data_IF_915529514597
#
_entry.id   IF_915529514597
#
_cell.length_a   1.000
_cell.length_b   1.000
_cell.length_c   1.000
_cell.angle_alpha   90.00
_cell.angle_beta   90.00
_cell.angle_gamma   90.00
#
_symmetry.space_group_name_H-M   'P 1'
#
loop_
_entity.id
_entity.type
_entity.pdbx_description
1 polymer ?
#
# COMPACT_ATOMS: atom_id res chain seq x y z
N UNK A 1 53.59 4.68 -26.07
CA UNK A 1 54.11 3.55 -26.61
C UNK A 1 53.71 2.38 -25.23
N UNK A 2 52.63 1.39 -25.21
CA UNK A 2 52.89 0.36 -24.18
C UNK A 2 51.92 0.59 -23.33
N UNK A 3 50.72 0.70 -22.69
CA UNK A 3 49.46 -0.90 -23.05
C UNK A 3 50.32 -1.04 -21.84
N UNK A 4 49.61 -1.60 -20.47
CA UNK A 4 48.67 -2.97 -19.94
C UNK A 4 49.80 -2.94 -18.88
N UNK A 5 49.01 -3.11 -17.59
CA UNK A 5 48.72 -4.52 -16.76
C UNK A 5 47.45 -3.71 -15.69
N UNK A 6 46.54 -4.51 -15.70
CA UNK A 6 45.34 -4.66 -14.20
C UNK A 6 45.93 -5.03 -13.34
N UNK A 7 45.09 -5.35 -12.27
CA UNK A 7 43.53 -5.05 -12.18
C UNK A 7 42.89 -3.92 -10.97
N UNK A 8 41.28 -3.93 -11.11
CA UNK A 8 40.56 -3.99 -9.49
C UNK A 8 40.20 -3.10 -8.70
N UNK A 9 39.45 -2.54 -8.23
CA UNK A 9 38.38 -2.29 -7.64
C UNK A 9 37.86 -1.27 -7.43
N UNK A 10 36.02 -1.62 -8.80
CA UNK A 10 34.90 -1.78 -8.24
C UNK A 10 34.25 -0.86 -7.58
N UNK A 11 33.25 0.63 -7.95
CA UNK A 11 33.05 0.93 -7.80
C UNK A 11 32.20 1.46 -9.07
N UNK A 12 31.07 1.26 -9.22
CA UNK A 12 29.57 2.09 -10.30
C UNK A 12 29.52 0.85 -11.19
N UNK A 13 28.72 0.13 -11.35
CA UNK A 13 27.33 0.47 -12.05
C UNK A 13 26.12 -1.23 -11.65
N UNK A 14 25.49 -0.77 -10.31
CA UNK A 14 24.06 -1.01 -10.33
C UNK A 14 23.12 -0.59 -11.80
N UNK A 15 23.03 -0.73 -13.24
CA UNK A 15 21.73 -0.51 -13.73
C UNK A 15 20.99 -1.85 -13.40
N UNK A 16 19.48 -1.07 -12.36
CA UNK A 16 18.87 -2.05 -12.36
C UNK A 16 17.15 -2.11 -12.95
N UNK A 17 17.12 -3.06 -14.18
CA UNK A 17 15.89 -2.83 -15.14
C UNK A 17 14.96 -2.96 -14.09
N UNK A 18 14.02 -1.56 -15.14
CA UNK A 18 12.56 -0.86 -14.64
C UNK A 18 11.38 -2.20 -15.01
N UNK A 19 11.15 -2.69 -14.27
CA UNK A 19 10.27 -4.17 -14.44
C UNK A 19 8.75 -3.16 -14.23
N UNK A 20 8.60 -2.84 -15.66
CA UNK A 20 7.21 -2.71 -16.17
C UNK A 20 6.43 -3.93 -15.81
N UNK A 21 5.64 -4.13 -14.81
CA UNK A 21 4.40 -5.10 -14.63
C UNK A 21 3.22 -4.45 -15.28
N UNK A 22 2.78 -5.30 -16.38
CA UNK A 22 1.98 -5.17 -17.15
C UNK A 22 0.94 -5.55 -16.52
N UNK A 23 -0.30 -4.89 -15.79
CA UNK A 23 -1.38 -4.91 -15.17
C UNK A 23 -2.21 -5.33 -15.88
N UNK A 24 -2.47 -6.57 -17.02
CA UNK A 24 -3.58 -6.66 -18.18
C UNK A 24 -3.47 -8.56 -18.08
N UNK A 25 -4.57 -9.24 -17.39
CA UNK A 25 -4.97 -10.63 -17.78
C UNK A 25 -5.83 -10.66 -16.13
N UNK A 26 -5.91 -10.08 -14.81
CA UNK A 26 -6.95 -10.33 -14.03
C UNK A 26 -8.48 -10.37 -13.92
N UNK A 27 -8.63 -8.87 -14.60
CA UNK A 27 -10.20 -8.65 -15.58
C UNK A 27 -10.99 -9.77 -16.37
N UNK A 28 -10.29 -10.63 -17.09
CA UNK A 28 -10.77 -11.58 -17.83
C UNK A 28 -11.08 -12.75 -17.28
N UNK A 29 -10.83 -13.41 -16.10
CA UNK A 29 -10.87 -14.20 -15.07
C UNK A 29 -12.27 -14.29 -13.96
N UNK A 30 -12.01 -12.54 -13.64
CA UNK A 30 -13.06 -12.61 -12.58
C UNK A 30 -15.04 -11.90 -13.38
N UNK A 31 -14.39 -12.22 -14.54
CA UNK A 31 -15.94 -11.50 -15.38
C UNK A 31 -16.45 -13.08 -15.60
N UNK A 32 -15.66 -14.49 -15.62
CA UNK A 32 -16.15 -15.56 -15.98
C UNK A 32 -16.58 -16.20 -14.46
N UNK A 33 -16.00 -15.57 -13.13
CA UNK A 33 -16.57 -16.79 -12.17
C UNK A 33 -17.50 -15.10 -11.30
N UNK A 34 -17.96 -14.34 -11.82
CA UNK A 34 -19.13 -13.24 -11.43
C UNK A 34 -20.19 -13.82 -12.19
N UNK A 35 -20.29 -14.13 -13.29
CA UNK A 35 -21.48 -14.99 -14.22
C UNK A 35 -21.99 -16.35 -13.67
N UNK A 36 -21.21 -16.59 -12.99
CA UNK A 36 -21.56 -18.12 -12.68
C UNK A 36 -22.14 -18.01 -10.74
N UNK A 37 -21.17 -16.77 -10.51
CA UNK A 37 -22.31 -16.27 -8.79
C UNK A 37 -23.45 -16.01 -8.63
N UNK A 38 -23.96 -15.30 -9.94
CA UNK A 38 -25.56 -14.91 -9.96
C UNK A 38 -26.66 -15.46 -10.14
N UNK A 39 -25.94 -16.71 -10.65
CA UNK A 39 -26.89 -17.71 -10.28
C UNK A 39 -27.24 -18.76 -9.22
N UNK A 40 -26.65 -18.63 -8.09
CA UNK A 40 -26.90 -18.86 -6.75
C UNK A 40 -27.12 -18.07 -5.75
N UNK A 41 -28.31 -17.28 -5.71
CA UNK A 41 -28.85 -16.48 -4.98
C UNK A 41 -30.13 -17.14 -4.39
N UNK A 42 -29.68 -18.44 -3.06
CA UNK A 42 -30.64 -18.95 -1.89
C UNK A 42 -29.88 -18.76 -1.17
N UNK A 43 -30.32 -17.86 -0.07
CA UNK A 43 -29.85 -18.29 1.17
C UNK A 43 -30.51 -19.03 1.77
N UNK A 44 -29.77 -19.93 2.59
CA UNK A 44 -30.48 -21.29 3.73
C UNK A 44 -29.24 -20.53 4.48
N UNK A 45 -29.29 -20.63 6.13
CA UNK A 45 -29.16 -20.91 7.26
C UNK A 45 -28.18 -21.87 6.90
N UNK A 46 -26.95 -21.75 8.00
CA UNK A 46 -25.93 -22.85 8.34
C UNK A 46 -26.54 -24.01 9.10
N UNK A 47 -27.36 -25.25 7.90
CA UNK A 47 -27.47 -26.06 8.96
C UNK A 47 -26.51 -26.82 9.07
N UNK A 48 -25.99 -27.67 9.64
CA UNK A 48 -24.98 -28.68 10.46
C UNK A 48 -25.34 -29.58 9.23
N UNK A 49 -24.12 -30.27 8.57
CA UNK A 49 -24.41 -31.18 7.91
C UNK A 49 -25.28 -31.98 8.56
N UNK A 50 -26.52 -32.82 7.76
CA UNK A 50 -26.90 -33.57 8.62
C UNK A 50 -26.28 -35.07 9.03
N UNK A 51 -26.01 -35.13 10.40
CA UNK A 51 -25.38 -36.57 10.26
C UNK A 51 -25.22 -37.40 9.54
N UNK A 52 -24.07 -37.87 8.80
CA UNK A 52 -23.73 -38.40 7.81
C UNK A 52 -24.38 -39.62 8.16
N UNK A 53 -25.74 -40.30 7.47
CA UNK A 53 -26.27 -41.56 8.05
C UNK A 53 -25.07 -42.70 7.71
N UNK A 54 -25.09 -43.61 9.10
CA UNK A 54 -24.55 -44.39 9.83
C UNK A 54 -23.90 -45.54 8.79
N UNK A 55 -23.77 -45.07 6.90
CA UNK A 55 -23.92 -46.44 6.22
C UNK A 55 -23.44 -47.62 6.47
N UNK A 56 -22.19 -46.92 6.92
CA UNK A 56 -21.06 -47.86 7.18
C UNK A 56 -21.44 -48.51 8.00
N UNK A 57 -22.15 -48.10 9.35
CA UNK A 57 -23.06 -49.10 10.43
C UNK A 57 -23.81 -49.93 9.56
N UNK A 58 -25.37 -49.31 9.07
CA UNK A 58 -26.01 -49.87 8.47
C UNK A 58 -25.53 -50.93 7.70
N UNK A 59 -24.59 -50.44 6.73
CA UNK A 59 -24.24 -51.45 5.71
C UNK A 59 -23.57 -52.86 6.50
N UNK A 60 -22.43 -52.47 7.66
CA UNK A 60 -22.01 -53.25 8.57
C UNK A 60 -23.12 -54.85 9.00
N UNK A 61 -24.38 -54.10 9.34
CA UNK A 61 -25.67 -54.76 9.66
C UNK A 61 -26.17 -55.45 8.77
N UNK A 62 -26.37 -54.84 7.81
CA UNK A 62 -27.04 -55.52 6.12
C UNK A 62 -25.92 -56.68 5.72
N UNK A 63 -24.79 -56.55 6.02
CA UNK A 63 -23.66 -57.52 5.70
C UNK A 63 -23.37 -58.72 6.65
N UNK A 64 -23.84 -58.22 7.82
CA UNK A 64 -24.12 -59.68 9.47
C UNK A 64 -24.85 -60.00 8.88
N UNK A 65 -26.26 -59.65 8.68
CA UNK A 65 -27.57 -59.88 8.57
C UNK A 65 -27.74 -60.89 7.38
N UNK A 66 -27.54 -60.49 6.41
CA UNK A 66 -27.17 -60.68 4.93
C UNK A 66 -26.05 -62.47 4.82
N UNK A 67 -25.07 -61.86 5.60
CA UNK A 67 -24.04 -63.66 5.92
C UNK A 67 -24.88 -64.26 6.72
N UNK A 68 -25.67 -64.27 7.87
CA UNK A 68 -26.03 -65.28 8.83
C UNK A 68 -27.55 -65.71 8.23
N UNK A 69 -28.39 -64.74 7.14
CA UNK A 69 -29.44 -65.06 6.70
C UNK A 69 -28.84 -65.83 5.43
N UNK A 70 -27.78 -66.20 4.45
CA UNK A 70 -28.20 -66.83 3.74
C UNK A 70 -26.50 -67.96 3.64
N UNK A 71 -26.22 -68.08 4.82
CA UNK A 71 -25.12 -69.41 5.01
C UNK A 71 -26.04 -71.13 4.28
N UNK A 72 -25.85 -71.29 3.39
CA UNK A 72 -26.53 -72.02 2.56
C UNK A 72 -26.17 -73.31 2.95
N UNK A 73 -27.66 -73.67 3.64
CA UNK A 73 -27.70 -74.96 4.64
C UNK A 73 -27.17 -76.21 3.42
N UNK A 74 -25.91 -77.05 3.75
CA UNK A 74 -25.66 -77.93 2.95
C UNK A 74 -26.67 -79.08 1.96
N UNK A 75 -26.82 -78.57 1.17
CA UNK A 75 -27.39 -79.85 0.32
C UNK A 75 -27.31 -81.42 0.49
N UNK A 76 -28.46 -81.65 0.97
CA UNK A 76 -28.46 -83.15 1.46
C UNK A 76 -29.28 -83.97 0.12
N UNK A 77 -28.86 -85.50 0.02
CA UNK A 77 -29.43 -86.17 -0.64
C UNK A 77 -31.34 -86.59 -0.25
N UNK A 78 -31.44 -86.14 0.84
CA UNK A 78 -32.80 -86.55 1.66
C UNK A 78 -33.85 -85.26 1.22
N UNK A 79 -32.95 -84.09 0.80
CA UNK A 79 -34.03 -83.27 0.27
C UNK A 79 -33.94 -82.88 -1.18
N UNK A 80 -33.28 -83.40 -2.02
CA UNK A 80 -33.50 -83.55 -3.57
C UNK A 80 -33.91 -84.51 -4.21
N UNK A 81 -33.59 -85.75 -3.37
CA UNK A 81 -33.90 -87.42 -3.64
C UNK A 81 -35.31 -87.07 -3.27
N UNK A 82 -36.49 -87.70 -4.53
CA UNK A 82 -37.64 -88.40 -4.01
C UNK A 82 -37.98 -89.64 -3.60
N UNK A 83 -37.22 -89.77 -1.99
CA UNK A 83 -37.53 -91.05 -1.73
C UNK A 83 -38.66 -91.46 -2.09
N UNK A 84 -40.08 -91.16 -2.23
CA UNK A 84 -41.45 -91.96 -2.27
C UNK A 84 -41.20 -92.48 -3.61
N UNK A 85 -40.79 -91.91 -5.09
CA UNK A 85 -40.48 -92.47 -6.12
C UNK A 85 -39.75 -93.62 -6.22
N UNK A 86 -38.54 -93.56 -5.48
CA UNK A 86 -37.65 -94.74 -5.40
C UNK A 86 -37.89 -96.17 -4.65
N UNK A 87 -39.32 -95.46 -3.42
CA UNK A 87 -39.74 -96.29 -2.78
C UNK A 87 -41.04 -97.13 -3.99
N UNK A 88 -41.78 -96.21 -4.61
CA UNK A 88 -42.45 -96.67 -5.74
C UNK A 88 -42.00 -97.72 -6.09
N UNK A 89 -40.99 -97.88 -7.25
CA UNK A 89 -40.43 -98.18 -8.08
C UNK A 89 -39.66 -99.83 -7.23
N UNK A 90 -38.98 -99.20 -5.93
CA UNK A 90 -38.59 -101.19 -5.17
C UNK A 90 -39.85 -101.98 -4.97
N UNK A 91 -40.89 -101.32 -4.94
CA UNK A 91 -42.60 -102.11 -4.56
C UNK A 91 -42.88 -102.33 -5.63
N UNK A 92 -42.91 -101.75 -6.57
CA UNK A 92 -43.25 -102.90 -8.42
C UNK A 92 -42.53 -103.67 -8.45
N UNK A 93 -40.79 -104.12 -8.03
CA UNK A 93 -40.46 -105.22 -8.17
C UNK A 93 -40.69 -106.27 -6.88
N UNK A 94 -40.89 -107.62 -7.52
CA UNK A 94 -41.20 -108.83 -6.38
C UNK A 94 -40.03 -109.28 -6.02
N UNK A 95 -39.56 -109.43 -4.94
CA UNK A 95 -37.94 -109.66 -4.42
C UNK A 95 -38.62 -111.03 -3.49
N UNK A 96 -39.59 -111.48 -3.49
CA UNK A 96 -39.82 -113.09 -3.32
C UNK A 96 -40.83 -113.45 -3.38
N UNK A 97 -40.61 -114.73 -3.64
CA UNK A 97 -41.95 -115.72 -3.90
C UNK A 97 -42.78 -116.19 -2.66
N UNK A 98 -42.14 -116.05 -1.41
CA UNK A 98 -43.40 -116.36 -0.40
C UNK A 98 -44.18 -114.92 0.25
N UNK A 99 -45.17 -115.16 0.69
CA UNK A 99 -46.27 -113.98 0.99
C UNK A 99 -46.01 -113.47 2.42
N UNK A 100 -45.35 -114.42 2.93
CA UNK A 100 -45.23 -114.31 4.54
C UNK A 100 -44.36 -112.94 5.27
N UNK A 101 -43.38 -112.83 4.46
CA UNK A 101 -42.50 -111.62 4.55
C UNK A 101 -42.70 -110.13 4.39
N UNK A 102 -44.05 -110.03 4.19
CA UNK A 102 -44.54 -108.66 3.55
C UNK A 102 -44.04 -108.06 4.20
N UNK A 103 -43.75 -107.26 5.60
CA UNK A 103 -43.18 -106.87 6.62
C UNK A 103 -42.15 -106.40 6.54
N UNK A 104 -40.62 -107.40 6.08
CA UNK A 104 -39.75 -107.90 6.10
C UNK A 104 -39.65 -107.31 4.52
N UNK A 105 -40.02 -107.33 3.72
CA UNK A 105 -39.40 -106.76 2.12
C UNK A 105 -39.78 -104.71 2.20
N UNK A 106 -40.61 -104.41 2.76
CA UNK A 106 -41.13 -103.13 3.03
C UNK A 106 -39.59 -102.37 3.93
N UNK A 107 -39.15 -103.03 4.53
CA UNK A 107 -38.27 -103.07 6.01
C UNK A 107 -37.13 -102.87 4.80
N UNK A 108 -36.29 -103.80 4.62
CA UNK A 108 -35.89 -104.05 3.42
C UNK A 108 -35.55 -102.78 2.24
N UNK A 109 -36.49 -102.45 1.74
CA UNK A 109 -36.65 -101.23 0.53
C UNK A 109 -36.04 -100.30 1.07
N UNK A 110 -36.31 -99.63 2.70
CA UNK A 110 -36.62 -98.75 3.25
C UNK A 110 -35.15 -98.46 4.01
N UNK A 111 -34.53 -99.45 4.04
CA UNK A 111 -32.69 -99.82 4.30
C UNK A 111 -32.03 -99.38 2.99
N UNK A 112 -32.69 -100.26 1.76
CA UNK A 112 -31.95 -100.18 0.84
C UNK A 112 -31.99 -98.51 0.35
N UNK A 113 -32.95 -97.93 0.08
CA UNK A 113 -33.05 -96.04 0.33
C UNK A 113 -32.38 -95.43 0.93
N UNK A 114 -32.36 -95.89 2.68
CA UNK A 114 -31.49 -95.49 3.06
C UNK A 114 -29.89 -95.11 2.66
N UNK A 115 -29.53 -96.81 2.77
CA UNK A 115 -27.72 -96.72 2.56
C UNK A 115 -27.64 -96.17 1.05
N UNK A 116 -28.68 -95.79 0.21
CA UNK A 116 -28.30 -95.12 -0.99
C UNK A 116 -28.54 -93.92 -0.85
N UNK A 117 -29.25 -93.52 0.24
CA UNK A 117 -29.38 -92.14 0.58
C UNK A 117 -27.78 -91.48 1.16
N UNK A 118 -27.75 -92.24 1.93
CA UNK A 118 -26.29 -92.30 2.78
C UNK A 118 -24.97 -91.94 1.77
N UNK A 119 -25.02 -92.90 1.05
CA UNK A 119 -23.77 -93.25 0.11
C UNK A 119 -23.84 -92.13 -0.83
N UNK A 120 -24.71 -91.13 -1.41
CA UNK A 120 -25.29 -90.50 -2.05
C UNK A 120 -24.67 -88.66 -1.48
N UNK A 121 -24.89 -89.05 -0.11
CA UNK A 121 -24.53 -87.92 1.06
C UNK A 121 -23.52 -87.99 1.07
N UNK A 122 -22.54 -89.11 1.22
CA UNK A 122 -21.33 -89.50 1.42
C UNK A 122 -20.04 -88.79 0.28
N UNK A 123 -20.49 -89.15 -0.67
CA UNK A 123 -19.59 -89.48 -1.99
C UNK A 123 -19.98 -88.66 -3.17
N UNK A 124 -20.87 -88.01 -3.27
CA UNK A 124 -21.64 -87.10 -4.26
C UNK A 124 -21.93 -85.43 -2.89
N UNK A 125 -22.75 -85.10 -2.56
CA UNK A 125 -23.30 -84.35 -1.74
C UNK A 125 -21.92 -84.20 -0.58
N UNK A 126 -21.13 -84.67 -0.38
CA UNK A 126 -19.86 -84.24 0.58
C UNK A 126 -19.07 -83.04 -0.31
N UNK A 127 -18.74 -84.03 -0.97
CA UNK A 127 -17.54 -83.03 -1.90
C UNK A 127 -18.22 -81.98 -3.00
N UNK A 128 -19.81 -81.64 -3.84
CA UNK A 128 -20.43 -81.20 -4.18
C UNK A 128 -20.65 -79.83 -3.13
N UNK A 129 -20.46 -79.88 -1.88
CA UNK A 129 -21.37 -78.96 -0.60
C UNK A 129 -20.09 -78.19 -0.91
N UNK A 130 -18.98 -78.86 -0.34
CA UNK A 130 -17.61 -78.51 0.09
C UNK A 130 -16.73 -77.48 -0.91
N UNK A 131 -17.31 -78.11 -2.28
CA UNK A 131 -16.47 -77.44 -3.63
C UNK A 131 -17.67 -76.06 -4.23
N UNK A 132 -18.87 -76.17 -4.32
CA UNK A 132 -19.45 -75.60 -4.75
C UNK A 132 -20.46 -74.54 -3.79
N UNK A 133 -20.10 -74.94 -2.67
CA UNK A 133 -20.80 -73.88 -1.09
C UNK A 133 -19.69 -72.80 -0.75
N UNK A 134 -18.38 -73.86 -0.94
CA UNK A 134 -17.30 -73.03 -0.44
C UNK A 134 -17.22 -71.74 -1.93
N UNK A 135 -17.21 -71.99 -3.45
CA UNK A 135 -16.95 -70.97 -4.16
C UNK A 135 -17.97 -70.06 -4.08
N UNK A 136 -19.40 -70.58 -4.12
CA UNK A 136 -20.12 -69.50 -4.22
C UNK A 136 -20.59 -68.32 -3.27
N UNK A 137 -20.50 -69.22 -1.89
CA UNK A 137 -20.03 -68.39 -0.57
C UNK A 137 -18.32 -66.97 -0.92
N UNK A 138 -17.47 -67.15 -1.31
CA UNK A 138 -16.59 -67.14 -1.71
C UNK A 138 -17.27 -65.76 -2.89
N UNK A 139 -17.60 -65.96 -3.70
CA UNK A 139 -18.42 -65.30 -5.40
C UNK A 139 -19.09 -64.19 -4.35
N UNK A 140 -19.76 -64.50 -3.68
CA UNK A 140 -20.95 -63.74 -3.09
C UNK A 140 -20.00 -63.02 -1.87
N UNK A 141 -19.33 -63.33 -1.21
CA UNK A 141 -18.53 -62.35 -0.40
C UNK A 141 -18.02 -61.61 -1.25
N UNK A 142 -17.13 -61.86 -1.82
CA UNK A 142 -16.22 -61.00 -3.45
C UNK A 142 -16.97 -59.85 -3.74
N UNK A 143 -18.34 -60.24 -3.93
CA UNK A 143 -19.60 -59.08 -4.60
C UNK A 143 -20.05 -58.31 -3.12
N UNK A 144 -20.18 -58.47 -2.06
CA UNK A 144 -20.38 -57.77 -1.36
C UNK A 144 -19.31 -56.70 -0.74
N UNK A 145 -18.11 -57.29 -0.57
CA UNK A 145 -16.55 -57.06 -0.64
C UNK A 145 -16.52 -55.40 -1.66
N UNK A 146 -16.70 -56.12 -2.49
CA UNK A 146 -16.45 -55.02 -3.86
C UNK A 146 -17.79 -53.90 -3.83
N UNK A 147 -18.84 -54.15 -3.75
CA UNK A 147 -19.88 -53.13 -3.45
C UNK A 147 -19.24 -52.35 -2.24
N UNK A 148 -19.11 -52.87 -1.11
CA UNK A 148 -18.33 -51.64 0.22
C UNK A 148 -17.30 -50.95 -0.34
N UNK A 149 -16.27 -51.63 -1.16
CA UNK A 149 -15.33 -51.07 -1.19
C UNK A 149 -15.63 -50.00 -2.01
N UNK A 150 -16.21 -50.18 -3.63
CA UNK A 150 -16.92 -48.78 -3.87
C UNK A 150 -17.83 -47.58 -3.24
N UNK A 151 -18.36 -48.14 -2.35
CA UNK A 151 -19.42 -47.14 -1.49
C UNK A 151 -18.42 -46.49 -0.62
N UNK A 152 -17.43 -46.47 0.09
CA UNK A 152 -16.28 -46.35 1.07
C UNK A 152 -15.26 -45.13 -0.44
N UNK A 153 -15.03 -45.79 -1.53
CA UNK A 153 -14.27 -44.96 -2.13
C UNK A 153 -15.56 -43.51 -2.73
N UNK A 154 -16.66 -44.10 -2.78
CA UNK A 154 -17.44 -42.48 -3.16
C UNK A 154 -17.77 -41.83 -1.96
N UNK A 155 -18.03 -42.37 -0.42
CA UNK A 155 -17.84 -41.52 0.39
C UNK A 155 -16.21 -40.78 0.65
N UNK A 156 -15.39 -41.11 0.73
CA UNK A 156 -14.04 -40.41 0.73
C UNK A 156 -14.20 -39.40 0.05
N UNK A 157 -14.72 -39.60 -1.55
CA UNK A 157 -14.94 -38.75 -2.47
C UNK A 157 -15.65 -37.28 -2.11
N UNK A 158 -16.16 -38.26 -2.01
CA UNK A 158 -17.55 -37.22 -1.76
C UNK A 158 -17.09 -36.13 -0.33
N UNK A 159 -16.96 -36.61 0.24
CA UNK A 159 -16.06 -35.90 1.91
C UNK A 159 -15.32 -35.14 0.99
N UNK A 160 -14.10 -35.62 0.22
CA UNK A 160 -12.78 -34.60 -0.14
C UNK A 160 -13.38 -33.31 -1.17
N UNK A 161 -14.68 -33.66 -1.86
CA UNK A 161 -15.16 -32.60 -2.62
C UNK A 161 -15.97 -31.76 -1.95
N UNK A 162 -16.55 -32.36 -0.98
CA UNK A 162 -17.49 -31.07 -0.09
C UNK A 162 -16.49 -30.75 0.85
N UNK A 163 -15.27 -30.77 1.28
CA UNK A 163 -14.30 -30.24 2.09
C UNK A 163 -13.59 -29.16 0.95
N UNK A 164 -13.22 -29.81 -0.31
CA UNK A 164 -12.84 -28.94 -1.01
C UNK A 164 -13.64 -27.50 -1.90
N UNK A 165 -14.63 -27.65 -2.20
CA UNK A 165 -16.15 -26.83 -2.16
C UNK A 165 -15.74 -25.69 -0.79
N UNK A 166 -16.25 -26.22 0.43
CA UNK A 166 -16.15 -25.30 1.74
C UNK A 166 -14.67 -24.50 1.90
N UNK A 167 -13.79 -25.23 1.40
CA UNK A 167 -12.20 -24.43 1.19
C UNK A 167 -12.71 -23.15 0.49
N UNK A 168 -12.83 -23.67 -1.16
CA UNK A 168 -13.32 -22.56 -1.73
C UNK A 168 -14.24 -21.61 -1.81
N UNK A 169 -15.12 -22.01 -1.20
CA UNK A 169 -16.05 -20.88 -0.27
C UNK A 169 -15.08 -19.60 0.62
N UNK A 170 -14.66 -20.27 1.37
CA UNK A 170 -14.06 -19.45 2.29
C UNK A 170 -12.70 -18.91 1.39
N UNK A 171 -12.24 -19.31 0.71
CA UNK A 171 -11.08 -18.77 -0.34
C UNK A 171 -12.30 -17.33 -1.50
N UNK A 172 -13.08 -17.68 -1.03
CA UNK A 172 -14.24 -16.31 -2.39
C UNK A 172 -14.31 -15.60 -0.99
N UNK A 173 -14.84 -15.65 -0.38
CA UNK A 173 -15.14 -14.83 0.67
C UNK A 173 -13.32 -14.04 1.18
N UNK A 174 -12.92 -14.54 1.69
CA UNK A 174 -11.60 -14.21 1.41
C UNK A 174 -11.02 -13.17 0.74
N UNK A 175 -11.15 -13.58 -0.89
CA UNK A 175 -11.35 -12.62 -2.07
C UNK A 175 -11.20 -11.30 -1.25
N UNK A 176 -12.93 -10.94 -1.45
CA UNK A 176 -13.72 -10.74 -1.26
C UNK A 176 -13.51 -9.44 -0.45
N UNK A 177 -13.39 -10.20 1.10
CA UNK A 177 -13.08 -9.21 1.94
C UNK A 177 -11.69 -8.52 1.78
N UNK A 178 -10.65 -9.05 1.44
CA UNK A 178 -9.53 -8.41 0.44
C UNK A 178 -9.78 -7.12 -0.12
N UNK A 179 -10.84 -7.15 -1.31
CA UNK A 179 -11.12 -6.76 -2.11
C UNK A 179 -11.63 -4.75 -0.95
N UNK A 180 -12.26 -5.83 -0.55
CA UNK A 180 -13.34 -4.43 0.11
C UNK A 180 -12.14 -3.92 1.09
N UNK A 181 -11.40 -4.64 1.63
CA UNK A 181 -10.55 -3.70 2.37
C UNK A 181 -9.31 -2.85 1.35
N UNK A 182 -9.06 -3.12 0.21
CA UNK A 182 -8.39 -2.22 -0.31
C UNK A 182 -9.15 -1.30 -1.24
N UNK A 183 -10.43 -1.55 -1.62
CA UNK A 183 -11.24 -0.50 -1.58
C UNK A 183 -11.06 0.51 -0.82
N UNK A 184 -11.47 0.44 0.86
CA UNK A 184 -11.33 1.34 1.96
C UNK A 184 -10.48 2.34 2.41
N UNK A 185 -8.95 1.44 1.81
CA UNK A 185 -8.00 1.83 2.14
C UNK A 185 -7.72 2.96 0.35
N UNK A 186 -7.86 2.83 -0.49
CA UNK A 186 -8.02 3.27 -1.46
C UNK A 186 -8.51 4.62 -1.15
N UNK A 187 -9.87 4.50 -0.63
CA UNK A 187 -10.92 5.59 -0.66
C UNK A 187 -10.29 6.45 0.41
N UNK A 188 -9.73 5.78 1.88
CA UNK A 188 -9.01 6.83 2.70
C UNK A 188 -8.15 7.54 2.41
N UNK A 189 -6.80 6.63 1.60
CA UNK A 189 -5.60 7.85 0.34
C UNK A 189 -6.65 8.62 -0.20
N UNK A 190 -7.51 8.01 -0.84
CA UNK A 190 -7.47 9.46 -1.97
C UNK A 190 -8.59 10.37 -1.64
N UNK A 191 -9.07 10.36 -0.79
CA UNK A 191 -10.58 11.11 -0.21
C UNK A 191 -10.48 12.32 1.34
N UNK A 192 -9.05 11.26 2.37
CA UNK A 192 -8.78 11.66 3.42
C UNK A 192 -7.64 12.48 3.11
N UNK A 193 -6.51 11.37 2.91
CA UNK A 193 -5.11 12.52 2.44
C UNK A 193 -4.69 13.22 1.96
N UNK A 194 -5.48 13.00 0.62
CA UNK A 194 -4.99 13.66 -0.33
C UNK A 194 -5.88 14.95 -0.31
N UNK A 195 -7.42 14.65 0.05
CA UNK A 195 -7.91 15.99 0.23
C UNK A 195 -7.09 16.97 1.64
N UNK A 196 -6.74 16.32 2.62
CA UNK A 196 -6.10 17.38 3.39
C UNK A 196 -4.55 17.70 3.53
N UNK A 197 -3.78 16.96 2.52
CA UNK A 197 -2.44 17.18 1.47
C UNK A 197 -3.00 18.58 0.64
N UNK A 198 -4.25 18.34 0.34
CA UNK A 198 -4.23 19.52 -0.79
C UNK A 198 -4.71 20.75 0.39
N UNK A 199 -5.61 20.31 0.75
CA UNK A 199 -6.31 21.71 2.17
C UNK A 199 -5.06 22.39 2.78
N UNK A 200 -3.94 21.32 3.28
CA UNK A 200 -2.56 22.54 4.03
C UNK A 200 -2.08 22.69 2.86
N UNK A 201 -1.52 22.32 1.68
CA UNK A 201 -0.91 23.26 0.73
C UNK A 201 -1.45 24.24 0.49
N UNK A 202 -3.19 24.36 0.26
CA UNK A 202 -3.62 25.78 -0.18
C UNK A 202 -3.59 26.97 0.92
N UNK A 203 -4.01 26.11 2.40
CA UNK A 203 -3.57 27.12 3.41
C UNK A 203 -2.34 27.75 3.40
N UNK A 204 -1.46 26.88 3.38
CA UNK A 204 -0.29 27.51 3.37
C UNK A 204 0.31 28.28 2.29
N UNK A 205 -0.29 28.35 0.94
CA UNK A 205 -0.01 29.43 0.09
C UNK A 205 -0.83 30.68 0.42
N UNK A 206 -1.87 30.70 0.75
CA UNK A 206 -2.90 31.55 1.51
C UNK A 206 -2.10 32.04 2.50
N UNK A 207 -1.45 31.78 3.56
CA UNK A 207 -0.85 32.17 4.54
C UNK A 207 0.39 32.97 4.07
N UNK A 208 1.01 32.71 3.04
CA UNK A 208 2.25 32.75 2.74
C UNK A 208 2.10 34.24 1.77
N UNK A 209 0.96 33.90 1.05
CA UNK A 209 -0.07 35.30 0.49
C UNK A 209 -0.49 36.55 1.24
N UNK A 210 -0.77 35.83 2.49
CA UNK A 210 -1.06 37.04 3.13
C UNK A 210 0.18 37.51 3.71
N UNK A 211 1.11 37.34 4.07
CA UNK A 211 2.53 37.27 5.03
C UNK A 211 3.52 38.25 3.58
N UNK A 212 2.87 38.10 2.67
CA UNK A 212 3.80 39.01 1.27
C UNK A 212 3.21 40.18 1.07
N UNK A 213 1.55 40.37 1.67
CA UNK A 213 0.78 41.27 1.41
C UNK A 213 0.91 41.90 2.65
N UNK A 214 1.26 41.23 3.91
CA UNK A 214 1.53 42.08 5.28
C UNK A 214 2.76 42.95 5.22
N UNK A 215 4.06 42.55 4.76
CA UNK A 215 5.39 42.97 4.41
C UNK A 215 4.92 44.11 3.55
N UNK A 216 4.44 43.84 2.37
CA UNK A 216 3.91 45.32 1.23
C UNK A 216 3.53 46.13 1.91
N UNK A 217 2.32 45.95 2.89
CA UNK A 217 1.59 47.30 3.62
C UNK A 217 2.72 47.77 4.46
N UNK A 218 3.65 46.95 5.51
CA UNK A 218 4.80 47.67 6.40
C UNK A 218 5.21 48.65 5.83
N UNK A 219 5.89 47.78 4.20
CA UNK A 219 6.93 48.32 3.64
C UNK A 219 6.27 49.89 2.70
N UNK A 220 5.41 49.84 2.31
CA UNK A 220 4.38 50.87 1.54
C UNK A 220 4.22 51.78 2.96
N UNK A 221 3.69 51.64 3.65
CA UNK A 221 3.96 52.82 4.68
C UNK A 221 4.63 53.08 5.81
N UNK A 222 6.05 52.04 5.76
CA UNK A 222 6.97 52.61 6.13
C UNK A 222 7.78 53.70 4.44
N UNK A 223 7.45 53.38 4.33
CA UNK A 223 7.85 53.76 2.65
C UNK A 223 7.27 55.71 2.61
N UNK A 224 5.57 55.60 2.57
CA UNK A 224 4.84 56.89 3.39
C UNK A 224 5.62 57.72 4.38
N UNK A 225 6.22 57.11 5.16
CA UNK A 225 6.25 57.57 6.41
C UNK A 225 8.16 58.82 6.20
N UNK A 226 8.58 58.01 5.42
CA UNK A 226 10.04 58.22 4.94
C UNK A 226 9.78 59.60 4.20
N UNK A 227 8.80 59.52 3.20
CA UNK A 227 8.55 60.37 2.56
C UNK A 227 8.08 61.95 2.77
N UNK A 228 6.66 61.24 3.81
CA UNK A 228 6.21 62.92 4.41
C UNK A 228 7.49 63.36 5.86
N UNK A 229 8.03 62.24 6.27
CA UNK A 229 9.55 63.01 7.02
C UNK A 229 10.23 63.91 6.33
N UNK A 230 10.84 63.50 5.14
CA UNK A 230 11.58 64.03 4.47
C UNK A 230 10.84 65.26 3.76
N UNK A 231 10.12 65.01 3.56
CA UNK A 231 9.39 66.45 2.87
C UNK A 231 9.02 67.36 4.04
N UNK A 232 8.79 66.85 4.93
CA UNK A 232 8.71 67.61 6.04
C UNK A 232 9.71 68.22 6.49
N UNK A 233 11.04 67.75 6.44
CA UNK A 233 12.48 67.91 6.55
C UNK A 233 12.76 69.28 5.89
N UNK A 234 12.84 68.87 4.65
CA UNK A 234 12.93 69.83 3.24
C UNK A 234 12.00 71.12 3.41
N UNK A 235 11.00 71.01 3.77
CA UNK A 235 10.20 72.04 3.85
C UNK A 235 10.72 72.52 5.30
N UNK A 236 11.02 72.43 6.48
CA UNK A 236 11.76 73.04 7.40
C UNK A 236 12.87 73.60 7.04
N UNK A 237 13.90 73.32 6.55
CA UNK A 237 15.27 73.79 5.72
C UNK A 237 14.78 74.95 4.47
N UNK A 238 13.73 74.92 3.95
CA UNK A 238 13.61 76.00 3.20
C UNK A 238 12.86 77.08 4.06
N UNK A 239 12.55 76.99 5.47
CA UNK A 239 11.98 77.52 5.80
C UNK A 239 13.08 78.30 6.78
N UNK A 240 14.24 78.00 6.97
CA UNK A 240 14.96 77.82 7.43
C UNK A 240 16.11 78.73 6.70
N UNK A 241 16.39 77.78 5.71
CA UNK A 241 17.53 79.52 4.47
C UNK A 241 16.54 80.53 4.26
N UNK A 242 14.97 80.18 4.29
CA UNK A 242 14.35 81.98 4.40
C UNK A 242 14.25 82.72 5.51
N UNK A 243 14.60 82.26 6.51
CA UNK A 243 15.02 83.24 7.62
C UNK A 243 16.57 83.57 7.51
N UNK A 244 17.35 82.58 6.92
CA UNK A 244 18.62 83.08 7.06
C UNK A 244 19.03 83.90 6.06
N UNK A 245 18.60 83.89 5.04
CA UNK A 245 18.53 84.83 3.57
C UNK A 245 17.64 86.47 4.16
N UNK A 246 16.55 86.36 4.77
CA UNK A 246 16.41 87.76 4.98
C UNK A 246 17.19 88.47 5.93
N UNK A 247 17.55 87.90 7.15
CA UNK A 247 18.56 88.56 8.15
C UNK A 247 19.70 88.41 7.46
N UNK A 248 20.38 87.38 6.66
CA UNK A 248 21.96 88.13 6.11
C UNK A 248 21.48 89.06 4.94
N UNK A 249 20.72 89.17 3.99
CA UNK A 249 20.35 90.27 3.28
C UNK A 249 20.29 92.09 3.96
N UNK A 250 19.28 92.00 5.11
CA UNK A 250 19.53 93.11 6.03
C UNK A 250 21.21 93.47 6.54
N UNK A 251 21.68 92.60 6.99
CA UNK A 251 23.23 92.18 6.97
C UNK A 251 24.20 93.00 6.03
N UNK A 252 23.25 92.39 4.95
CA UNK A 252 24.35 93.40 3.98
C UNK A 252 24.41 94.21 3.42
N UNK A 253 23.33 94.97 3.67
CA UNK A 253 22.18 96.39 3.30
C UNK A 253 23.30 97.18 4.11
N UNK A 254 22.94 96.71 5.74
CA UNK A 254 23.57 97.29 6.51
C UNK A 254 25.12 97.76 6.62
N UNK A 255 25.90 96.61 6.20
CA UNK A 255 27.54 96.77 5.66
C UNK A 255 27.79 97.42 4.37
N UNK A 256 27.10 97.41 3.26
CA UNK A 256 26.85 98.30 2.54
C UNK A 256 26.78 99.94 2.48
N UNK A 257 26.34 100.06 3.12
CA UNK A 257 25.40 101.62 4.11
C UNK A 257 27.00 101.69 4.51
N UNK A 258 27.40 101.21 5.62
CA UNK A 258 28.79 101.38 6.50
C UNK A 258 29.78 101.65 5.71
N UNK A 259 30.01 100.52 4.63
CA UNK A 259 30.98 100.93 3.60
C UNK A 259 31.13 102.27 2.82
N UNK A 260 29.82 102.48 2.27
CA UNK A 260 29.76 103.95 1.73
C UNK A 260 30.09 105.07 2.55
N UNK A 261 29.38 105.28 4.02
CA UNK A 261 29.33 106.10 4.79
C UNK A 261 30.89 106.18 4.96
N UNK A 262 31.89 105.12 5.22
CA UNK A 262 33.12 105.14 5.85
C UNK A 262 34.12 105.21 4.65
N UNK A 263 33.78 105.18 3.58
CA UNK A 263 34.94 104.94 2.07
C UNK A 263 34.69 107.10 2.07
N UNK A 264 33.38 107.28 2.34
CA UNK A 264 33.20 109.17 1.85
C UNK A 264 33.84 109.79 2.85
N UNK A 265 34.13 109.37 4.17
CA UNK A 265 34.71 109.89 5.33
C UNK A 265 36.35 109.68 5.32
N UNK A 266 36.43 108.78 4.61
CA UNK A 266 37.78 108.51 4.12
C UNK A 266 38.30 108.98 2.83
N UNK A 267 37.87 109.40 2.20
CA UNK A 267 38.08 110.10 0.55
C UNK A 267 37.67 112.01 1.39
N UNK A 268 36.87 111.82 1.79
CA UNK A 268 36.75 113.60 2.40
C UNK A 268 38.62 114.03 3.43
N UNK A 269 39.08 112.40 4.06
CA UNK A 269 40.12 112.97 5.17
C UNK A 269 41.37 112.99 3.78
N UNK A 270 41.65 112.16 2.62
CA UNK A 270 42.56 112.00 1.68
C UNK A 270 42.79 113.38 0.97
N UNK A 271 41.34 113.90 0.72
CA UNK A 271 41.39 115.46 -0.05
C UNK A 271 41.64 116.34 0.88
N UNK A 272 41.47 116.34 1.96
CA UNK A 272 41.40 117.38 2.83
C UNK A 272 43.34 117.25 3.62
N UNK A 273 44.01 116.56 3.46
CA UNK A 273 45.55 115.88 3.11
C UNK A 273 46.41 116.11 1.85
N UNK A 274 45.66 116.61 1.02
CA UNK A 274 46.14 116.92 -0.37
C UNK A 274 46.04 118.65 -0.31
N UNK A 275 45.07 119.16 -0.16
CA UNK A 275 44.69 120.35 -0.04
C UNK A 275 45.45 121.21 1.20
N UNK A 276 46.42 120.31 2.24
CA UNK A 276 47.54 121.11 3.24
C UNK A 276 49.17 121.01 2.34
N UNK A 277 49.00 119.80 1.46
CA UNK A 277 50.36 119.36 1.13
C UNK A 277 50.66 120.95 -0.01
N UNK A 278 49.84 121.12 -0.56
CA UNK A 278 50.38 122.23 -1.79
C UNK A 278 50.17 123.69 -1.08
N UNK A 279 49.98 124.00 0.17
CA UNK A 279 50.50 125.34 0.30
C UNK A 279 51.91 125.73 1.06
N UNK A 280 52.65 124.38 1.68
CA UNK A 280 53.77 124.17 2.19
C UNK A 280 54.58 124.53 1.10
N UNK A 281 54.80 124.07 0.24
CA UNK A 281 55.73 124.48 -1.23
C UNK A 281 56.40 125.77 -1.69
N UNK A 282 55.48 126.74 -1.84
CA UNK A 282 55.89 128.00 -2.24
C UNK A 282 55.98 129.16 -1.16
N UNK A 283 56.86 128.84 0.16
CA UNK A 283 57.28 129.86 1.27
C UNK A 283 58.78 129.10 1.25
N UNK A 284 59.33 128.27 0.69
CA UNK A 284 60.45 127.60 1.28
C UNK A 284 61.65 127.35 0.28
N UNK A 285 61.31 128.65 -0.78
CA UNK A 285 62.54 128.76 -2.15
C UNK A 285 63.06 130.00 -2.01
N UNK A 286 63.10 130.97 -1.10
CA UNK A 286 63.77 132.06 -1.02
C UNK A 286 64.11 132.97 0.09
N UNK A 287 64.64 132.17 1.06
CA UNK A 287 65.66 132.52 1.86
C UNK A 287 66.51 131.10 2.33
N UNK A 288 67.99 131.34 2.44
CA UNK A 288 69.02 130.39 3.00
C UNK A 288 69.75 130.07 1.63
N UNK A 289 70.33 130.85 0.31
CA UNK A 289 71.20 130.86 -0.04
C UNK A 289 72.05 131.68 1.00
N UNK A 290 73.85 131.44 1.01
CA UNK A 290 74.44 131.65 1.92
C UNK A 290 74.50 131.56 3.30
N UNK A 291 75.57 130.32 3.54
CA UNK A 291 76.51 130.36 4.01
C UNK A 291 76.88 128.96 4.34
N UNK A 292 78.53 129.12 3.42
CA UNK A 292 79.24 127.92 3.55
C UNK A 292 80.11 127.07 4.75
N UNK A 293 80.30 125.71 4.09
CA UNK A 293 82.09 125.80 4.75
C UNK A 293 81.50 124.34 6.00
N UNK A 294 82.23 123.57 5.88
CA UNK A 294 83.25 122.97 6.71
C UNK A 294 82.52 121.88 7.53
N UNK A 295 83.13 120.44 7.98
CA UNK A 295 84.33 119.58 7.57
C UNK A 295 84.04 118.66 8.02
N UNK A 296 84.21 117.24 7.23
CA UNK A 296 85.17 116.29 7.76
C UNK A 296 84.47 115.16 9.07
N UNK A 297 84.80 113.75 8.36
CA UNK A 297 85.24 112.88 9.41
C UNK A 297 84.52 111.94 10.24
N UNK A 298 84.39 110.54 9.48
CA UNK A 298 84.31 109.29 10.60
C UNK A 298 83.11 108.68 10.52
N UNK A 299 83.27 107.68 10.31
CA UNK A 299 82.96 106.24 10.95
C UNK A 299 81.63 105.57 11.74
N UNK A 300 81.26 104.11 12.14
CA UNK A 300 81.51 102.70 11.07
C UNK A 300 80.70 102.48 11.85
N UNK A 301 80.15 101.11 10.95
CA UNK A 301 79.40 99.94 11.14
C UNK A 301 78.45 99.74 11.74
N UNK A 302 77.44 98.58 11.86
CA UNK A 302 78.05 97.42 10.96
C UNK A 302 76.84 96.50 11.62
N UNK A 303 76.43 95.58 10.49
CA UNK A 303 75.81 94.00 10.89
C UNK A 303 74.48 94.37 11.65
N UNK A 304 73.51 93.70 11.53
CA UNK A 304 73.74 91.87 11.29
C UNK A 304 72.69 91.01 10.99
N UNK A 305 72.45 90.47 9.90
CA UNK A 305 71.31 89.25 9.57
C UNK A 305 69.85 89.67 9.56
#
# INVERSE_FOLDING_TARGET
>A
MLKGLFPRNAINRIRTPVLRYRYRSFHALTSKIQQKSMSLKTTQPLKEPPPQPDLINKLHEQLISEINTNLHHPTHAQNQADSMEIFQDLSMVKWCDDDDDARLNEVRKQLIVQVLLDLLNDEFYSIYNDKFLRSLELDKQSHLFNSLSSEIKYIIQNSRDAQLNDHHLKLMKLIRDLDTIQDEIQDLIINDLNQDCQLEFNNQKLENTLLYKNINLNLNGSSNKIAIKILAELKSHIEEFRWQTTRNGLLALLVLVFLILTGVNMSKKYTTTNENAEKEIDLTNDKYLLEHTNENDDENGSHTS
#
